data_IF_750227644733
#
_entry.id   IF_750227644733
#
_cell.length_a   1.000
_cell.length_b   1.000
_cell.length_c   1.000
_cell.angle_alpha   90.00
_cell.angle_beta   90.00
_cell.angle_gamma   90.00
#
_symmetry.space_group_name_H-M   'P 1'
#
loop_
_entity.id
_entity.type
_entity.pdbx_description
1 polymer ?
#
# COMPACT_ATOMS: atom_id res chain seq x y z
N UNK A 1 5.18 -4.33 -17.29
CA UNK A 1 5.93 -5.43 -15.87
C UNK A 1 7.79 -4.58 -16.09
N UNK A 2 7.90 -4.21 -14.83
CA UNK A 2 9.24 -4.08 -14.65
C UNK A 2 10.04 -5.09 -13.87
N UNK A 3 11.13 -5.74 -14.44
CA UNK A 3 12.10 -7.19 -14.08
C UNK A 3 12.93 -5.86 -13.17
N UNK A 4 13.25 -6.25 -11.99
CA UNK A 4 14.17 -5.59 -11.23
C UNK A 4 15.78 -6.42 -11.00
N UNK A 5 16.63 -5.35 -11.46
CA UNK A 5 18.26 -6.55 -11.56
C UNK A 5 18.37 -6.39 -10.07
N UNK A 6 18.58 -7.78 -10.03
CA UNK A 6 19.59 -8.20 -8.52
C UNK A 6 18.80 -9.61 -8.04
N UNK A 7 17.61 -10.32 -8.35
CA UNK A 7 17.18 -11.32 -7.91
C UNK A 7 16.24 -11.73 -8.79
N UNK A 8 15.82 -12.74 -9.37
CA UNK A 8 14.77 -13.47 -9.85
C UNK A 8 13.47 -13.15 -10.15
N UNK A 9 13.09 -12.05 -9.19
CA UNK A 9 11.67 -11.49 -8.83
C UNK A 9 10.93 -10.54 -9.84
N UNK A 10 9.54 -10.93 -9.79
CA UNK A 10 9.27 -9.65 -11.07
C UNK A 10 7.77 -8.69 -10.22
N UNK A 11 7.91 -7.48 -10.21
CA UNK A 11 7.14 -6.49 -9.84
C UNK A 11 5.68 -6.20 -10.43
N UNK A 12 4.93 -6.36 -9.67
CA UNK A 12 3.61 -5.88 -10.62
C UNK A 12 3.34 -4.61 -10.42
N UNK A 13 2.91 -3.15 -10.87
CA UNK A 13 2.93 -2.20 -10.78
C UNK A 13 1.57 -1.23 -11.45
N UNK A 14 0.84 -0.69 -10.15
CA UNK A 14 -0.14 -0.11 -10.61
C UNK A 14 0.23 1.70 -10.17
N UNK A 15 0.03 1.96 -11.17
CA UNK A 15 0.45 3.79 -11.18
C UNK A 15 -1.02 4.35 -11.18
N UNK A 16 -0.91 5.86 -10.28
CA UNK A 16 -2.57 6.34 -9.65
C UNK A 16 -2.47 7.32 -10.04
N UNK A 17 -2.77 8.36 -10.47
CA UNK A 17 -2.97 9.62 -10.17
C UNK A 17 -3.92 10.02 -9.25
N UNK A 18 -3.81 10.17 -7.96
CA UNK A 18 -5.12 10.80 -7.55
C UNK A 18 -5.73 11.98 -7.46
N UNK A 19 -5.39 12.69 -8.83
CA UNK A 19 -5.99 13.74 -9.33
C UNK A 19 -7.62 13.67 -9.90
N UNK A 20 -7.36 12.48 -11.12
CA UNK A 20 -7.87 11.44 -11.58
C UNK A 20 -8.81 10.68 -10.63
N UNK A 21 -7.96 9.81 -10.00
CA UNK A 21 -8.86 8.59 -9.28
C UNK A 21 -8.75 8.79 -8.20
N UNK A 22 -10.01 7.73 -7.43
CA UNK A 22 -10.08 8.26 -5.58
C UNK A 22 -8.82 6.99 -5.25
N UNK A 23 -8.33 7.17 -3.87
CA UNK A 23 -7.60 5.95 -3.34
C UNK A 23 -7.74 6.02 -1.98
N UNK A 24 -8.65 5.38 -1.73
CA UNK A 24 -9.20 4.99 -0.65
C UNK A 24 -8.34 4.41 0.69
N UNK A 25 -8.27 4.28 1.74
CA UNK A 25 -7.61 3.21 3.00
C UNK A 25 -9.18 2.81 3.02
N UNK A 26 -9.49 1.66 3.40
CA UNK A 26 -10.57 0.61 3.89
C UNK A 26 -10.07 -0.17 5.30
N UNK A 27 -10.58 -0.04 5.83
CA UNK A 27 -10.74 -1.37 7.15
C UNK A 27 -11.88 -2.00 6.75
N UNK A 28 -10.92 -3.45 6.52
CA UNK A 28 -12.35 -4.29 5.94
C UNK A 28 -13.65 -4.68 7.37
N UNK A 29 -12.77 -4.43 8.54
CA UNK A 29 -14.03 -4.90 9.84
C UNK A 29 -15.16 -4.02 9.50
N UNK A 30 -15.13 -2.54 8.79
CA UNK A 30 -16.19 -1.81 8.92
C UNK A 30 -17.24 -1.98 7.38
N UNK A 31 -16.87 -3.00 6.85
CA UNK A 31 -17.37 -3.62 5.92
C UNK A 31 -18.57 -4.67 5.97
N UNK A 32 -18.49 -5.07 6.98
CA UNK A 32 -19.48 -6.26 7.53
C UNK A 32 -18.49 -7.58 7.79
N UNK A 33 -17.44 -7.75 7.33
CA UNK A 33 -16.79 -8.77 7.65
C UNK A 33 -15.84 -8.38 8.38
N UNK A 34 -14.60 -9.30 8.52
CA UNK A 34 -13.23 -9.72 9.38
C UNK A 34 -12.42 -9.32 8.25
N UNK A 35 -12.29 -9.98 7.40
CA UNK A 35 -10.94 -9.81 6.79
C UNK A 35 -11.54 -10.02 4.74
N UNK A 36 -10.46 -9.70 4.04
CA UNK A 36 -11.50 -9.87 2.48
C UNK A 36 -10.04 -10.13 1.87
N UNK A 37 -10.37 -10.41 0.48
CA UNK A 37 -9.15 -10.36 -0.44
C UNK A 37 -9.40 -9.59 -1.59
N UNK A 38 -8.40 -9.15 -1.93
CA UNK A 38 -8.07 -7.82 -3.05
C UNK A 38 -9.65 -7.99 -4.19
N UNK A 39 -9.89 -9.40 -4.48
CA UNK A 39 -10.72 -9.60 -5.13
C UNK A 39 -12.16 -9.09 -4.77
N UNK A 40 -12.34 -9.28 -3.75
CA UNK A 40 -13.96 -9.37 -3.11
C UNK A 40 -13.88 -8.01 -2.52
N UNK A 41 -12.78 -7.16 -1.86
CA UNK A 41 -12.77 -5.87 -2.07
C UNK A 41 -13.17 -5.45 -3.42
N UNK A 42 -12.92 -5.30 -4.64
CA UNK A 42 -12.87 -4.41 -6.08
C UNK A 42 -14.54 -4.89 -6.22
N UNK A 43 -14.77 -5.73 -6.34
CA UNK A 43 -16.39 -6.44 -6.76
C UNK A 43 -17.16 -5.76 -5.88
N UNK A 44 -17.18 -6.18 -4.43
CA UNK A 44 -17.98 -5.51 -3.42
C UNK A 44 -18.55 -3.58 -3.73
N UNK A 45 -17.37 -3.54 -3.87
CA UNK A 45 -17.08 -1.79 -3.92
C UNK A 45 -17.48 -0.80 -5.56
N UNK A 46 -16.94 -2.08 -6.36
CA UNK A 46 -17.16 -1.56 -7.70
C UNK A 46 -16.19 -0.62 -8.25
N UNK A 47 -14.72 -0.38 -7.49
CA UNK A 47 -13.44 -0.63 -7.31
C UNK A 47 -12.87 -0.64 -8.90
N UNK A 48 -11.60 0.16 -9.28
CA UNK A 48 -11.04 -0.98 -10.34
C UNK A 48 -9.64 -1.34 -9.86
N UNK A 49 -9.04 -1.45 -8.84
CA UNK A 49 -7.95 -2.16 -7.95
C UNK A 49 -7.62 -1.94 -6.60
N UNK A 50 -7.28 -2.80 -5.62
CA UNK A 50 -6.94 -3.04 -4.61
C UNK A 50 -5.61 -3.60 -4.54
N UNK A 51 -5.07 -3.57 -3.37
CA UNK A 51 -3.78 -4.10 -2.86
C UNK A 51 -4.00 -3.60 -1.41
N UNK A 52 -3.41 -5.06 -0.52
CA UNK A 52 -3.30 -5.25 0.97
C UNK A 52 -3.06 -3.93 1.47
N UNK A 53 -3.53 -3.86 2.59
CA UNK A 53 -2.85 -2.69 3.90
C UNK A 53 -1.67 -2.87 4.57
N UNK A 54 -1.68 -2.63 5.48
CA UNK A 54 -0.84 -2.52 6.85
C UNK A 54 -1.14 -4.01 7.51
N UNK A 55 0.21 -4.12 8.25
CA UNK A 55 0.34 -5.25 9.41
C UNK A 55 -0.70 -5.43 10.48
N UNK A 56 -1.11 -6.24 10.52
CA UNK A 56 -2.29 -6.98 11.34
C UNK A 56 -1.89 -8.17 12.69
N UNK A 57 -2.29 -7.95 13.77
CA UNK A 57 -2.43 -9.33 14.28
C UNK A 57 -2.43 -10.87 14.49
N UNK A 58 -2.60 -11.89 14.98
CA UNK A 58 -3.14 -13.03 14.42
C UNK A 58 -4.91 -13.13 14.63
N UNK A 59 -5.60 -12.38 15.60
CA UNK A 59 -6.87 -12.19 15.77
C UNK A 59 -7.52 -10.92 14.45
N UNK A 60 -6.22 -10.52 13.75
CA UNK A 60 -6.91 -9.91 12.25
C UNK A 60 -6.97 -8.79 12.71
N UNK A 61 -6.53 -7.86 13.75
CA UNK A 61 -6.07 -6.50 14.32
C UNK A 61 -5.61 -5.83 13.53
N UNK A 62 -5.67 -4.74 12.70
CA UNK A 62 -4.62 -3.67 12.14
C UNK A 62 -3.85 -3.32 13.83
N UNK A 63 -2.11 -3.64 13.29
CA UNK A 63 -1.18 -3.32 14.33
C UNK A 63 -1.43 -1.31 13.99
N UNK A 64 -1.50 -0.64 12.70
CA UNK A 64 -1.23 0.83 12.53
C UNK A 64 -2.52 1.04 12.29
N UNK A 65 -2.28 2.69 12.52
CA UNK A 65 -3.50 3.75 12.27
C UNK A 65 -3.94 3.65 10.68
N UNK A 66 -5.39 3.40 10.94
CA UNK A 66 -6.20 3.54 9.92
C UNK A 66 -7.48 4.73 9.85
N UNK A 67 -7.20 5.56 8.74
CA UNK A 67 -8.29 6.65 8.65
C UNK A 67 -8.29 6.49 7.55
N UNK A 68 -10.02 6.54 7.38
CA UNK A 68 -11.07 6.56 5.95
C UNK A 68 -11.98 7.77 6.48
N UNK A 69 -11.98 8.26 5.17
CA UNK A 69 -12.78 9.41 4.86
C UNK A 69 -12.74 10.66 6.42
N UNK A 70 -11.75 10.87 6.62
CA UNK A 70 -11.39 11.21 7.83
C UNK A 70 -11.58 10.84 9.43
N UNK A 71 -12.07 9.95 8.67
CA UNK A 71 -12.42 9.22 10.49
C UNK A 71 -11.27 7.71 11.01
N UNK A 72 -11.04 8.39 11.85
CA UNK A 72 -9.59 7.05 12.68
C UNK A 72 -10.93 5.89 12.81
N UNK A 73 -9.94 4.99 12.49
CA UNK A 73 -10.67 3.61 12.70
C UNK A 73 -9.88 2.28 13.46
N UNK A 74 -8.84 2.97 13.50
CA UNK A 74 -7.94 2.33 14.29
C UNK A 74 -6.37 3.53 14.98
N UNK A 75 -6.35 3.10 15.71
CA UNK A 75 -5.08 4.43 16.77
C UNK A 75 -3.69 4.10 16.50
N UNK A 76 -2.93 5.49 16.23
CA UNK A 76 -1.77 5.01 16.02
C UNK A 76 -0.71 4.39 16.57
N UNK A 77 0.18 3.42 15.97
CA UNK A 77 0.68 3.05 16.85
C UNK A 77 2.41 3.64 16.93
N UNK A 78 2.88 3.57 18.10
CA UNK A 78 3.81 4.16 18.54
C UNK A 78 5.20 3.08 17.94
N UNK A 79 5.74 2.90 16.60
CA UNK A 79 6.37 2.62 16.14
C UNK A 79 7.58 3.17 15.20
N UNK A 80 8.93 2.96 14.89
CA UNK A 80 9.77 3.83 14.25
C UNK A 80 9.43 3.07 12.76
N UNK A 81 7.78 3.61 12.22
CA UNK A 81 7.43 3.30 10.76
C UNK A 81 6.88 4.67 9.81
N UNK A 82 6.19 4.39 8.71
CA UNK A 82 5.47 5.41 8.29
C UNK A 82 4.18 5.40 8.25
N UNK A 83 3.49 6.61 7.77
CA UNK A 83 1.90 6.85 7.22
C UNK A 83 1.85 7.38 6.24
N UNK A 84 1.58 6.10 4.87
CA UNK A 84 0.72 7.34 3.68
C UNK A 84 -0.58 7.90 4.42
N UNK A 85 -0.81 9.13 3.62
CA UNK A 85 -1.65 9.88 3.98
C UNK A 85 -2.12 10.55 2.91
N UNK A 86 -3.14 11.02 2.30
CA UNK A 86 -3.91 11.80 1.31
C UNK A 86 -4.64 12.71 2.24
N UNK A 87 -4.39 14.10 1.59
CA UNK A 87 -4.91 15.32 2.12
C UNK A 87 -4.99 16.42 0.63
N UNK A 88 -5.88 16.57 0.17
CA UNK A 88 -6.77 17.47 -0.50
C UNK A 88 -6.08 17.22 -1.40
N UNK A 89 -6.12 15.17 -2.05
CA UNK A 89 -5.52 14.62 -3.06
C UNK A 89 -3.92 14.74 -3.41
N UNK A 90 -3.61 15.42 -2.15
CA UNK A 90 -1.92 14.89 -2.28
C UNK A 90 -1.40 13.99 -1.43
N UNK A 91 -1.00 13.08 -2.07
CA UNK A 91 0.00 12.30 -1.55
C UNK A 91 1.19 12.17 -0.78
N UNK A 92 1.52 11.99 0.53
CA UNK A 92 2.08 12.06 1.55
C UNK A 92 2.66 10.64 2.18
N UNK A 93 4.38 10.62 2.41
CA UNK A 93 4.67 9.55 3.29
C UNK A 93 5.35 10.38 4.38
N UNK A 94 4.80 10.46 5.70
CA UNK A 94 5.45 10.66 6.86
C UNK A 94 5.80 10.06 7.63
N UNK A 95 7.43 10.19 8.70
CA UNK A 95 7.61 9.51 9.78
C UNK A 95 6.13 9.01 10.91
N UNK A 96 6.02 8.36 11.48
CA UNK A 96 5.07 7.83 12.66
C UNK A 96 4.96 9.75 13.43
N UNK A 97 6.33 10.30 14.03
CA UNK A 97 6.46 10.88 14.97
C UNK A 97 5.86 12.13 14.42
N UNK A 98 5.97 12.34 13.97
CA UNK A 98 5.06 13.88 12.36
C UNK A 98 3.60 13.80 12.82
N UNK A 99 3.31 12.89 13.18
CA UNK A 99 1.32 12.33 13.30
C UNK A 99 0.98 12.43 12.15
N UNK A 100 -0.77 12.58 12.37
CA UNK A 100 -1.59 12.72 11.36
C UNK A 100 -2.16 13.97 11.41
N UNK A 101 -1.79 15.29 10.13
CA UNK A 101 -2.64 15.96 10.22
C UNK A 101 -4.37 15.95 10.25
N UNK A 102 -4.75 17.26 10.64
CA UNK A 102 -6.25 17.18 11.37
C UNK A 102 -7.28 16.25 10.19
N UNK A 103 -7.07 17.32 8.83
CA UNK A 103 -7.75 17.09 7.87
C UNK A 103 -7.27 16.15 6.67
N UNK A 104 -6.55 15.14 7.40
CA UNK A 104 -6.07 13.68 6.29
C UNK A 104 -7.45 13.12 6.29
N UNK A 105 -7.93 12.74 4.52
CA UNK A 105 -8.73 12.04 4.17
C UNK A 105 -8.83 10.72 4.59
N UNK A 106 -7.22 10.40 4.10
CA UNK A 106 -7.27 8.77 4.33
C UNK A 106 -5.84 8.37 5.01
N UNK A 107 -5.49 7.58 5.14
CA UNK A 107 -4.13 7.81 6.51
C UNK A 107 -4.18 5.93 6.75
N UNK A 108 -2.86 5.19 6.34
CA UNK A 108 -2.75 4.21 6.70
C UNK A 108 -1.19 3.95 7.29
N UNK A 109 -0.72 3.22 8.78
CA UNK A 109 0.71 2.73 8.74
C UNK A 109 0.76 1.94 8.87
N UNK A 110 1.83 1.92 7.89
CA UNK A 110 2.65 0.61 7.90
C UNK A 110 4.81 1.26 8.06
N UNK A 111 5.41 0.08 7.59
CA UNK A 111 6.55 0.00 7.81
C UNK A 111 7.81 -0.92 7.21
N UNK A 112 8.71 -0.78 7.21
CA UNK A 112 9.54 0.47 7.12
C UNK A 112 9.10 1.61 6.36
N UNK A 113 9.60 2.68 6.31
CA UNK A 113 9.68 3.39 4.93
C UNK A 113 11.14 3.15 3.90
N UNK A 114 10.97 3.09 3.05
CA UNK A 114 11.83 2.37 1.75
C UNK A 114 12.72 3.61 1.31
N UNK A 115 11.57 4.52 0.97
CA UNK A 115 12.60 5.71 -0.10
C UNK A 115 12.22 6.80 1.16
N UNK A 116 13.33 7.88 1.21
CA UNK A 116 12.83 9.17 2.50
C UNK A 116 13.29 10.16 1.31
N UNK A 117 12.74 11.00 0.65
CA UNK A 117 13.26 12.45 -0.09
C UNK A 117 14.54 11.94 -1.05
N UNK A 118 14.04 10.72 -2.27
CA UNK A 118 14.56 9.89 -2.95
C UNK A 118 16.02 9.22 -2.64
N UNK A 119 16.14 8.91 -1.62
CA UNK A 119 17.05 8.23 -0.44
C UNK A 119 16.31 6.97 -0.30
N UNK A 120 17.62 5.59 -0.06
CA UNK A 120 17.35 4.31 0.29
C UNK A 120 17.79 4.61 1.81
N UNK A 121 17.22 4.19 2.88
CA UNK A 121 17.90 4.41 4.31
C UNK A 121 18.57 2.75 4.60
N UNK A 122 19.34 2.49 5.25
CA UNK A 122 19.84 1.23 5.71
C UNK A 122 18.36 0.31 5.85
N UNK A 123 18.49 -0.70 5.43
CA UNK A 123 17.04 -1.71 5.21
C UNK A 123 17.31 -3.15 5.66
N UNK A 124 17.10 -3.57 6.96
CA UNK A 124 17.21 -4.98 7.67
C UNK A 124 16.08 -5.76 6.75
N UNK A 125 15.90 -6.79 6.76
CA UNK A 125 15.44 -8.53 6.45
C UNK A 125 15.41 -9.09 5.52
N UNK A 126 14.90 -10.33 5.71
CA UNK A 126 14.85 -11.42 4.84
C UNK A 126 13.82 -10.99 3.23
N UNK A 127 14.59 -11.79 2.48
CA UNK A 127 13.43 -11.53 1.32
C UNK A 127 12.56 -12.59 1.23
N UNK A 128 11.16 -11.72 0.65
CA UNK A 128 9.76 -12.61 1.16
C UNK A 128 9.29 -12.02 -0.42
N UNK A 129 7.94 -12.10 -0.21
CA UNK A 129 6.94 -11.55 -1.09
C UNK A 129 6.48 -9.84 -0.49
N UNK A 130 6.32 -9.05 -1.28
CA UNK A 130 6.61 -7.71 -0.42
C UNK A 130 5.40 -6.40 -1.40
N UNK A 131 4.64 -5.72 -0.37
CA UNK A 131 3.44 -4.97 -0.93
C UNK A 131 4.10 -3.59 -0.67
N UNK A 132 4.14 -2.65 -1.32
CA UNK A 132 4.52 -0.74 -1.55
C UNK A 132 3.92 -0.46 -1.85
N UNK A 133 3.45 1.03 -1.05
CA UNK A 133 3.42 2.26 -1.78
C UNK A 133 4.26 3.18 -1.87
N UNK A 134 4.23 3.74 -3.30
CA UNK A 134 5.50 4.62 -3.15
C UNK A 134 4.78 6.13 -3.77
N UNK A 135 5.14 7.41 -3.82
CA UNK A 135 5.32 8.69 -4.49
C UNK A 135 5.99 9.09 -5.34
N UNK A 136 5.83 9.26 -6.75
CA UNK A 136 6.90 9.75 -7.77
C UNK A 136 7.01 11.37 -7.51
N UNK A 137 8.01 11.58 -8.12
CA UNK A 137 8.23 13.20 -7.62
C UNK A 137 7.12 13.85 -8.43
N UNK A 138 6.50 13.81 -9.29
CA UNK A 138 5.42 14.10 -9.86
C UNK A 138 3.74 14.30 -9.19
N UNK A 139 3.93 13.29 -7.90
CA UNK A 139 2.84 13.20 -6.96
C UNK A 139 1.76 11.77 -7.72
N UNK A 140 2.31 11.52 -8.48
CA UNK A 140 1.90 10.23 -8.59
C UNK A 140 1.63 8.90 -7.31
N UNK A 141 0.89 8.12 -7.08
CA UNK A 141 1.02 6.91 -6.51
C UNK A 141 1.51 5.76 -7.11
N UNK A 142 2.03 4.85 -6.84
CA UNK A 142 2.76 3.75 -7.48
C UNK A 142 2.42 2.77 -6.37
N UNK A 143 1.73 1.84 -6.76
CA UNK A 143 1.04 0.48 -5.68
C UNK A 143 1.95 -1.01 -6.39
N UNK A 144 2.98 -1.30 -5.34
CA UNK A 144 3.72 -2.41 -6.35
C UNK A 144 3.44 -3.70 -5.31
N UNK A 145 3.26 -4.38 -6.21
CA UNK A 145 3.20 -6.06 -6.01
C UNK A 145 4.49 -7.18 -6.36
N UNK A 146 5.10 -7.86 -5.55
CA UNK A 146 5.58 -8.82 -5.99
C UNK A 146 4.67 -10.20 -6.28
N UNK A 147 4.98 -10.12 -7.67
CA UNK A 147 3.94 -11.09 -8.74
C UNK A 147 5.04 -12.57 -8.31
N UNK A 148 6.00 -12.66 -8.89
CA UNK A 148 6.89 -13.90 -8.78
C UNK A 148 8.43 -13.56 -8.02
N UNK A 149 8.74 -14.46 -7.51
CA UNK A 149 10.01 -14.71 -6.61
C UNK A 149 10.16 -13.66 -5.29
N UNK A 150 11.06 -13.79 -4.52
CA UNK A 150 11.18 -13.11 -3.78
C UNK A 150 11.93 -11.67 -3.41
N UNK A 151 11.96 -10.90 -2.85
CA UNK A 151 12.33 -9.48 -2.89
C UNK A 151 13.04 -9.22 -1.18
N UNK A 152 14.28 -8.79 -1.46
CA UNK A 152 14.72 -8.00 0.22
C UNK A 152 13.77 -6.34 0.24
N UNK A 153 13.81 -6.39 1.10
CA UNK A 153 13.58 -4.34 1.42
C UNK A 153 14.24 -3.78 1.02
N UNK A 154 15.77 -4.33 0.74
CA UNK A 154 16.39 -2.97 0.37
C UNK A 154 16.80 -3.02 -1.12
N UNK A 155 16.42 -4.31 -1.60
CA UNK A 155 16.26 -4.50 -3.59
C UNK A 155 14.84 -4.00 -4.08
N UNK A 156 13.77 -3.96 -2.85
CA UNK A 156 12.28 -2.98 -3.18
C UNK A 156 12.27 -1.87 -3.25
N UNK A 157 13.09 -1.31 -2.39
CA UNK A 157 13.33 0.51 -1.85
C UNK A 157 14.31 0.75 -2.84
N UNK A 158 15.35 0.41 -3.52
CA UNK A 158 16.54 0.21 -4.76
C UNK A 158 15.16 0.69 -6.00
N UNK A 159 14.56 -0.53 -6.65
CA UNK A 159 13.44 -0.44 -7.49
C UNK A 159 12.67 0.95 -7.65
N UNK A 160 12.01 0.81 -6.67
CA UNK A 160 10.61 1.99 -5.94
C UNK A 160 11.68 3.40 -6.35
N UNK A 161 13.14 3.63 -6.10
CA UNK A 161 13.42 5.12 -6.19
C UNK A 161 13.82 5.03 -7.75
N UNK A 162 14.06 3.99 -8.79
CA UNK A 162 14.37 3.92 -9.98
C UNK A 162 13.37 4.03 -10.33
N UNK A 163 12.37 3.21 -10.09
CA UNK A 163 10.93 3.72 -11.15
C UNK A 163 10.30 5.79 -10.55
N UNK A 164 11.09 6.19 -9.53
CA UNK A 164 11.22 7.95 -9.70
C UNK A 164 10.14 7.98 -8.26
N UNK A 165 9.87 7.16 -7.71
CA UNK A 165 9.36 7.19 -6.25
C UNK A 165 10.50 8.19 -5.24
N UNK A 166 9.80 9.55 -4.74
CA UNK A 166 10.80 10.23 -4.01
C UNK A 166 10.23 10.18 -2.52
N UNK A 167 9.36 9.23 -2.50
CA UNK A 167 8.98 8.60 -1.14
C UNK A 167 8.41 7.12 -0.88
N UNK A 168 8.81 6.19 -0.40
CA UNK A 168 7.86 4.58 -0.49
C UNK A 168 7.69 4.40 1.13
N UNK A 169 6.91 3.62 0.84
CA UNK A 169 6.48 2.73 2.32
C UNK A 169 6.26 1.27 2.17
N UNK A 170 6.90 0.68 2.62
CA UNK A 170 6.70 -1.00 2.91
C UNK A 170 4.60 -1.43 3.34
N UNK A 171 4.26 -2.18 2.65
CA UNK A 171 2.84 -2.63 3.32
C UNK A 171 3.20 -4.07 4.03
N UNK A 172 2.74 -4.62 4.58
CA UNK A 172 2.73 -6.05 4.73
C UNK A 172 2.90 -7.29 3.40
N UNK A 173 3.63 -8.00 3.98
CA UNK A 173 4.30 -8.54 2.91
C UNK A 173 4.25 -10.12 2.69
N UNK A 174 4.69 -11.36 2.76
CA UNK A 174 4.80 -12.37 2.92
C UNK A 174 3.65 -12.95 2.02
N UNK A 175 2.71 -13.75 3.07
CA UNK A 175 1.16 -14.17 2.70
C UNK A 175 0.10 -13.52 2.47
N UNK A 176 0.27 -11.94 2.95
CA UNK A 176 -0.83 -11.25 2.68
C UNK A 176 -0.57 -10.21 1.59
N UNK A 177 0.76 -10.27 0.41
CA UNK A 177 0.48 -9.81 -0.49
C UNK A 177 0.00 -10.10 -1.64
N UNK A 178 -1.11 -9.08 -2.13
CA UNK A 178 -2.34 -9.36 -3.34
C UNK A 178 -2.44 -8.25 -3.48
N UNK A 179 -2.80 -8.14 -5.32
CA UNK A 179 -3.51 -7.13 -6.12
C UNK A 179 -4.20 -7.60 -6.57
N UNK A 180 -5.34 -7.27 -6.89
CA UNK A 180 -6.56 -7.22 -8.32
C UNK A 180 -6.83 -6.15 -8.43
N UNK A 181 -6.84 -6.23 -10.17
CA UNK A 181 -7.05 -5.00 -11.02
C UNK A 181 -8.21 -5.70 -12.25
N UNK A 182 -9.56 -4.71 -11.89
CA UNK A 182 -10.49 -5.33 -12.83
C UNK A 182 -10.73 -3.69 -13.87
N UNK A 183 -10.33 -3.11 -14.45
CA UNK A 183 -10.82 -1.90 -15.58
C UNK A 183 -11.00 -1.93 -16.89
N UNK A 184 -12.33 -2.00 -17.22
CA UNK A 184 -12.74 -2.18 -18.40
C UNK A 184 -12.59 -3.74 -18.85
N UNK A 185 -12.00 -4.25 -20.19
CA UNK A 185 -11.75 -5.67 -20.07
C UNK A 185 -10.30 -6.00 -19.50
N UNK A 186 -9.81 -5.15 -18.96
CA UNK A 186 -8.37 -5.31 -18.17
C UNK A 186 -8.61 -6.19 -16.73
N UNK A 187 -8.36 -7.66 -16.61
CA UNK A 187 -8.39 -8.12 -15.55
C UNK A 187 -6.48 -8.66 -15.49
N UNK A 188 -6.21 -8.09 -13.72
CA UNK A 188 -4.96 -8.71 -13.20
C UNK A 188 -5.09 -8.79 -11.73
N UNK A 189 -4.72 -10.63 -11.46
CA UNK A 189 -4.96 -10.63 -10.19
C UNK A 189 -3.20 -11.70 -9.68
N UNK A 190 -3.12 -10.83 -8.45
CA UNK A 190 -1.92 -12.03 -7.62
C UNK A 190 -2.69 -11.99 -6.54
N UNK A 191 -2.95 -13.52 -6.72
CA UNK A 191 -3.78 -13.86 -5.45
C UNK A 191 -3.18 -14.03 -4.12
N UNK A 192 -4.10 -13.99 -3.57
CA UNK A 192 -3.43 -13.68 -1.89
C UNK A 192 -3.54 -15.28 -1.04
N UNK A 193 -2.60 -15.93 -0.17
CA UNK A 193 -2.54 -16.77 0.61
C UNK A 193 -3.68 -16.77 1.36
N UNK A 194 -4.27 -15.45 2.20
CA UNK A 194 -4.81 -15.32 2.96
C UNK A 194 -5.98 -13.94 2.87
N UNK A 195 -7.44 -13.46 3.48
CA UNK A 195 -7.78 -12.45 3.45
C UNK A 195 -7.31 -11.63 4.52
N UNK A 196 -7.07 -10.09 4.36
CA UNK A 196 -6.52 -9.22 5.05
C UNK A 196 -7.50 -8.14 5.95
N UNK A 197 -7.22 -7.52 6.58
CA UNK A 197 -8.14 -6.88 7.67
C UNK A 197 -8.29 -5.25 7.14
N UNK A 198 -7.34 -4.89 6.04
CA UNK A 198 -7.38 -3.19 5.37
C UNK A 198 -6.69 -3.36 3.99
N UNK A 199 -6.94 -2.51 3.49
CA UNK A 199 -6.44 -2.49 1.90
C UNK A 199 -6.43 -0.65 1.47
N UNK A 200 -5.37 -0.60 0.36
CA UNK A 200 -5.46 0.50 -0.43
C UNK A 200 -6.37 0.31 -1.69
N UNK A 201 -7.30 0.80 -1.72
CA UNK A 201 -8.18 0.94 -2.85
C UNK A 201 -8.32 1.80 -3.66
N UNK A 202 -8.34 1.51 -5.10
CA UNK A 202 -8.54 2.81 -6.40
C UNK A 202 -9.97 2.74 -6.83
N UNK A 203 -10.79 3.68 -6.95
CA UNK A 203 -12.23 3.93 -7.46
C UNK A 203 -11.86 5.13 -8.45
N UNK A 204 -13.08 4.76 -9.24
CA UNK A 204 -13.39 6.20 -9.88
C UNK A 204 -13.93 7.16 -9.09
N UNK A 205 -13.63 8.84 -9.56
CA UNK A 205 -13.99 9.70 -8.65
C UNK A 205 -15.40 10.06 -9.02
N UNK A 206 -15.84 10.21 -8.10
CA UNK A 206 -17.66 10.66 -8.22
C UNK A 206 -17.54 12.37 -8.08
#
# INVERSE_FOLDING_TARGET
MASVAGGSADLTLLRVDPRRLSLQVVDVRRTGAARATMRELVEQRHALAAVNGGFFDERGEPLGLLVHQGKRTNPLRRADWGIFLLRADRPQIRHTRQGVPSDAQEALQCGPRLVISGRVPPLKGDEDFRTAVGITREGQVLLAVTSRGLLSLEALARALRDLGCRDALNLDGGASSQMYLHAGEKTLEIPATYPVPSALVVAERE
#
